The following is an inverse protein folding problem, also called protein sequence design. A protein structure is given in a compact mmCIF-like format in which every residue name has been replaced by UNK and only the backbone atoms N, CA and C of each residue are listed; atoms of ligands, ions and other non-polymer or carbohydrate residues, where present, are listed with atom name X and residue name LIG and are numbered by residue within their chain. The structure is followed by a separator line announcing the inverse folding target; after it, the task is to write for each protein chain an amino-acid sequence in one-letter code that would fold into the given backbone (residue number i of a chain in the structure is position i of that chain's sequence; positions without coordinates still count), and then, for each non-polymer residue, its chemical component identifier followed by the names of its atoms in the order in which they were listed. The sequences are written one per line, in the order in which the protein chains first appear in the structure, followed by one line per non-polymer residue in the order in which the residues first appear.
data_IF_605300855919
#
_entry.id   IF_605300855919
#
_cell.length_a   1.000
_cell.length_b   1.000
_cell.length_c   1.000
_cell.angle_alpha   90.00
_cell.angle_beta   90.00
_cell.angle_gamma   90.00
#
_symmetry.space_group_name_H-M   'P 1'
#
loop_
_entity.id
_entity.type
_entity.pdbx_description
1 polymer ?
#
# COMPACT_ATOMS: atom_id res chain seq x y z
N UNK A 1 -15.10 7.69 -8.00
CA UNK A 1 -14.19 7.99 -7.91
C UNK A 1 -13.49 9.24 -8.45
N UNK A 2 -12.16 9.51 -7.43
CA UNK A 2 -11.95 10.83 -7.47
C UNK A 2 -10.53 11.20 -8.98
N UNK A 3 -10.53 12.48 -9.39
CA UNK A 3 -9.71 12.30 -10.41
C UNK A 3 -8.71 12.28 -9.52
N UNK A 4 -7.16 11.97 -10.76
CA UNK A 4 -6.01 11.97 -9.60
C UNK A 4 -5.61 13.66 -9.86
N UNK A 5 -4.88 14.01 -8.64
CA UNK A 5 -4.78 15.87 -8.56
C UNK A 5 -5.92 16.86 -7.91
N UNK A 6 -6.85 15.76 -7.42
CA UNK A 6 -8.18 16.72 -7.27
C UNK A 6 -7.66 16.68 -5.84
N UNK A 7 -7.88 18.47 -5.67
CA UNK A 7 -7.60 18.38 -4.42
C UNK A 7 -9.47 18.23 -3.55
N UNK A 8 -8.98 17.65 -2.52
CA UNK A 8 -10.37 17.35 -1.66
C UNK A 8 -10.70 17.96 -0.34
N UNK A 9 -11.40 18.53 0.47
CA UNK A 9 -11.61 18.83 1.66
C UNK A 9 -12.36 17.64 2.38
N UNK A 10 -12.32 17.38 3.45
CA UNK A 10 -12.64 16.18 4.14
C UNK A 10 -12.97 16.99 5.26
N UNK A 11 -14.94 16.55 5.61
CA UNK A 11 -15.28 17.00 7.16
C UNK A 11 -15.18 15.47 7.88
N UNK A 12 -14.41 15.57 8.72
CA UNK A 12 -13.61 14.94 9.71
C UNK A 12 -14.86 14.53 10.94
N UNK A 13 -16.22 15.14 10.86
CA UNK A 13 -17.23 15.05 11.69
C UNK A 13 -17.91 14.04 11.58
N UNK A 14 -18.17 12.70 12.51
CA UNK A 14 -18.44 11.49 12.45
C UNK A 14 -17.71 10.14 11.95
N UNK A 15 -16.45 11.44 11.68
CA UNK A 15 -15.41 10.00 11.36
C UNK A 15 -14.49 10.04 12.53
N UNK A 16 -13.82 9.20 12.39
CA UNK A 16 -12.38 8.36 13.42
C UNK A 16 -11.17 7.91 13.10
N UNK A 17 -10.10 8.39 13.75
CA UNK A 17 -8.75 7.69 13.33
C UNK A 17 -8.63 6.38 13.89
N UNK A 18 -8.15 5.37 13.73
CA UNK A 18 -7.85 3.95 14.25
C UNK A 18 -6.91 3.77 13.19
N UNK A 19 -6.59 2.17 13.58
CA UNK A 19 -5.17 1.36 13.12
C UNK A 19 -5.98 0.27 12.09
N UNK A 20 -5.65 -0.05 10.94
CA UNK A 20 -5.72 -1.43 10.50
C UNK A 20 -4.70 -2.11 10.36
N UNK A 21 -4.60 -3.24 11.13
CA UNK A 21 -2.95 -3.96 10.42
C UNK A 21 -1.75 -2.67 10.91
N UNK A 22 -2.24 -2.38 11.85
CA UNK A 22 -0.92 -1.21 12.21
C UNK A 22 -0.97 -0.25 11.39
N UNK A 23 -1.34 -0.02 10.24
CA UNK A 23 -1.39 0.95 9.32
C UNK A 23 -2.71 2.02 9.81
N UNK A 24 -2.20 3.67 10.22
CA UNK A 24 -3.13 4.87 10.53
C UNK A 24 -4.20 4.65 9.50
N UNK A 25 -5.82 4.81 9.74
CA UNK A 25 -6.64 5.18 8.58
C UNK A 25 -7.97 5.97 9.60
N UNK A 26 -8.40 6.84 8.24
CA UNK A 26 -10.07 7.86 8.75
C UNK A 26 -10.77 6.38 8.58
N UNK A 27 -11.63 6.20 9.12
CA UNK A 27 -12.77 5.52 8.54
C UNK A 27 -13.79 5.54 9.49
N UNK A 28 -15.39 5.05 9.28
CA UNK A 28 -16.50 5.22 10.32
C UNK A 28 -15.93 3.86 11.29
N UNK A 29 -16.73 4.49 12.70
CA UNK A 29 -16.29 3.41 13.76
C UNK A 29 -17.73 2.81 13.80
N UNK A 30 -17.62 1.27 14.23
CA UNK A 30 -18.19 0.72 14.34
C UNK A 30 -18.12 -0.61 15.06
N UNK A 31 -19.31 -1.16 15.85
CA UNK A 31 -18.94 -2.13 17.20
C UNK A 31 -19.24 -3.31 16.67
N UNK A 32 -17.90 -4.03 16.74
CA UNK A 32 -17.67 -5.26 16.28
C UNK A 32 -18.02 -6.15 17.32
N UNK A 33 -18.83 -7.07 17.33
CA UNK A 33 -19.63 -8.38 17.73
C UNK A 33 -18.89 -9.63 17.23
N UNK A 34 -18.18 -9.65 16.69
CA UNK A 34 -17.60 -11.39 16.36
C UNK A 34 -16.33 -11.48 17.32
N UNK A 35 -16.80 -12.38 17.87
CA UNK A 35 -15.75 -13.24 18.71
C UNK A 35 -14.40 -13.54 17.69
N UNK A 36 -14.35 -13.79 16.43
CA UNK A 36 -13.52 -14.23 15.84
C UNK A 36 -12.76 -13.09 14.33
N UNK A 37 -12.12 -11.55 14.73
CA UNK A 37 -11.60 -10.89 13.85
C UNK A 37 -10.38 -10.78 13.48
N UNK A 38 -10.07 -10.78 12.08
CA UNK A 38 -8.63 -10.94 11.68
C UNK A 38 -7.53 -10.27 12.61
N UNK A 39 -7.67 -9.04 13.13
CA UNK A 39 -7.25 -8.64 14.32
C UNK A 39 -7.14 -8.24 15.28
N UNK A 40 -8.69 -9.04 15.82
CA UNK A 40 -9.20 -8.66 17.36
C UNK A 40 -9.88 -9.84 17.73
N UNK A 41 -9.19 -11.12 17.03
CA UNK A 41 -9.53 -12.38 17.63
C UNK A 41 -10.11 -12.59 19.02
N UNK A 42 -11.50 -12.93 18.93
CA UNK A 42 -12.10 -12.72 20.50
C UNK A 42 -12.40 -11.95 21.16
N UNK A 43 -12.09 -10.62 20.52
CA UNK A 43 -12.35 -9.31 21.45
C UNK A 43 -13.47 -8.57 20.83
N UNK A 44 -14.62 -8.11 21.59
CA UNK A 44 -15.56 -7.44 21.29
C UNK A 44 -15.38 -5.73 21.50
N UNK A 45 -15.62 -4.77 20.69
CA UNK A 45 -15.21 -3.72 20.61
C UNK A 45 -15.56 -2.58 19.73
N UNK A 46 -15.26 -1.18 19.82
CA UNK A 46 -15.32 -0.28 18.89
C UNK A 46 -14.01 -0.43 17.86
N UNK A 47 -14.03 -0.32 16.86
CA UNK A 47 -13.38 -0.41 15.27
C UNK A 47 -13.67 0.41 14.71
N UNK A 48 -12.42 0.92 14.07
CA UNK A 48 -12.60 1.91 12.55
C UNK A 48 -12.39 1.21 11.37
N UNK A 49 -13.74 0.64 10.62
CA UNK A 49 -14.16 0.36 9.06
C UNK A 49 -13.83 1.45 8.54
N UNK A 50 -13.56 0.64 6.59
CA UNK A 50 -13.80 1.61 5.77
C UNK A 50 -14.68 2.36 5.56
N UNK A 51 -14.47 3.97 5.22
CA UNK A 51 -15.80 4.74 4.43
C UNK A 51 -16.55 4.25 3.63
N UNK A 52 -18.10 3.72 3.89
CA UNK A 52 -18.99 3.33 2.78
C UNK A 52 -18.76 4.69 1.56
N UNK A 53 -19.00 4.32 0.22
CA UNK A 53 -19.14 5.31 -0.85
C UNK A 53 -20.22 6.37 -0.29
N UNK A 54 -21.69 5.97 0.01
CA UNK A 54 -22.43 7.13 0.05
C UNK A 54 -22.01 8.04 0.95
N UNK A 55 -21.39 7.56 2.53
CA UNK A 55 -20.71 8.38 3.87
C UNK A 55 -19.32 9.31 3.27
N UNK A 56 -18.78 8.79 2.29
CA UNK A 56 -17.84 9.48 1.81
C UNK A 56 -18.14 10.33 0.96
N UNK A 57 -19.02 10.26 -0.11
CA UNK A 57 -19.65 11.27 -0.51
C UNK A 57 -20.07 12.55 0.20
N UNK A 58 -20.94 11.98 1.03
CA UNK A 58 -21.42 13.46 2.23
C UNK A 58 -20.29 14.28 2.97
N UNK A 59 -18.78 13.37 3.23
CA UNK A 59 -17.69 14.01 3.65
C UNK A 59 -16.77 14.85 2.85
N UNK A 60 -17.11 14.41 1.34
CA UNK A 60 -16.10 15.24 0.77
C UNK A 60 -16.43 16.62 0.04
N UNK A 61 -15.29 17.21 -0.34
CA UNK A 61 -15.77 18.31 -1.21
C UNK A 61 -14.53 18.61 -2.30
N UNK A 62 -15.24 18.42 -3.42
CA UNK A 62 -14.19 18.92 -4.62
C UNK A 62 -13.25 20.19 -4.19
N UNK A 63 -12.19 20.73 -4.45
CA UNK A 63 -11.62 21.86 -4.54
C UNK A 63 -11.21 22.40 -5.83
N UNK A 64 -11.42 23.14 -6.87
CA UNK A 64 -10.80 23.28 -8.01
C UNK A 64 -11.15 22.22 -9.27
N UNK A 65 -10.13 22.47 -9.94
CA UNK A 65 -9.65 21.08 -11.24
C UNK A 65 -8.73 20.62 -10.69
N UNK A 66 -8.77 19.39 -11.05
CA UNK A 66 -7.46 18.36 -11.18
C UNK A 66 -6.50 18.84 -11.65
N UNK A 67 -5.53 18.61 -11.19
CA UNK A 67 -3.96 19.57 -11.35
C UNK A 67 -3.07 17.90 -10.88
N UNK A 68 -2.25 17.57 -11.57
CA UNK A 68 -1.58 15.85 -11.60
C UNK A 68 0.02 16.73 -11.13
N UNK A 69 0.08 18.12 -12.19
CA UNK A 69 1.35 18.67 -11.39
C UNK A 69 1.50 19.39 -10.41
N UNK A 70 0.69 18.79 -9.09
CA UNK A 70 0.58 19.29 -7.65
C UNK A 70 0.51 18.07 -7.09
N UNK A 71 0.66 16.95 -7.40
CA UNK A 71 1.02 15.59 -7.00
C UNK A 71 2.56 15.73 -6.76
N UNK A 72 2.70 15.83 -5.38
CA UNK A 72 4.13 15.81 -4.74
C UNK A 72 4.50 14.41 -4.57
N UNK A 73 6.09 14.07 -5.00
CA UNK A 73 6.46 12.90 -4.09
C UNK A 73 7.75 12.66 -3.71
N UNK A 74 7.63 12.06 -2.03
CA UNK A 74 8.55 12.38 -1.12
C UNK A 74 10.10 11.60 -1.89
N UNK A 75 11.15 11.98 -1.97
CA UNK A 75 12.39 11.29 -2.40
C UNK A 75 12.33 9.88 -1.69
N UNK A 76 13.15 9.39 -1.85
CA UNK A 76 13.47 8.32 -0.44
C UNK A 76 13.97 6.92 -1.00
N UNK A 77 15.04 6.61 0.20
CA UNK A 77 15.88 5.45 -0.14
C UNK A 77 15.50 4.46 0.69
N UNK A 78 15.90 2.86 -0.33
CA UNK A 78 15.35 1.86 0.56
C UNK A 78 15.76 1.61 2.11
N UNK A 79 16.71 2.31 2.03
CA UNK A 79 17.39 2.71 3.77
C UNK A 79 16.30 2.95 4.75
N UNK A 80 15.43 4.18 4.13
CA UNK A 80 14.55 5.10 4.82
C UNK A 80 13.04 3.83 5.04
N UNK A 81 13.39 2.56 4.69
CA UNK A 81 11.62 1.99 5.26
C UNK A 81 11.42 2.05 6.73
N UNK A 82 10.68 1.88 7.13
CA UNK A 82 10.79 1.76 8.65
C UNK A 82 10.49 0.33 8.80
N UNK A 83 11.65 -0.05 9.79
CA UNK A 83 11.23 -1.97 9.92
C UNK A 83 9.67 -1.81 10.42
N UNK A 84 9.39 -3.36 10.08
CA UNK A 84 8.00 -3.91 10.18
C UNK A 84 7.61 -3.84 11.53
N UNK A 85 8.27 -3.86 12.99
CA UNK A 85 8.52 -4.01 13.99
C UNK A 85 8.37 -1.88 15.16
N UNK A 86 8.33 -1.26 14.00
CA UNK A 86 8.79 -0.12 14.34
C UNK A 86 7.35 0.22 14.77
N UNK A 87 7.54 1.58 15.98
CA UNK A 87 6.70 1.88 16.54
C UNK A 87 5.70 2.99 15.74
N UNK A 88 4.39 2.74 16.65
CA UNK A 88 2.71 3.48 15.76
C UNK A 88 3.14 5.09 15.08
N UNK A 89 3.97 5.89 15.54
CA UNK A 89 4.13 6.96 15.05
C UNK A 89 5.11 6.91 13.79
N UNK A 90 6.13 5.78 14.18
CA UNK A 90 7.17 5.77 13.07
C UNK A 90 6.44 5.45 11.86
N UNK A 91 5.37 4.22 12.12
CA UNK A 91 5.11 3.84 11.09
C UNK A 91 4.03 4.86 10.30
N UNK A 92 2.98 5.38 11.04
CA UNK A 92 1.89 6.64 10.70
C UNK A 92 2.69 7.77 10.07
N UNK A 93 3.98 8.50 10.09
CA UNK A 93 4.99 9.04 9.45
C UNK A 93 5.10 9.04 7.93
N UNK A 94 5.17 7.77 7.71
CA UNK A 94 5.47 7.03 6.52
C UNK A 94 4.07 7.00 6.15
N UNK A 95 3.35 5.93 6.46
CA UNK A 95 1.95 5.26 6.02
C UNK A 95 1.02 6.33 4.89
N UNK A 96 0.88 5.69 3.71
CA UNK A 96 0.55 6.38 2.79
C UNK A 96 0.63 7.94 2.00
N UNK A 97 1.95 7.85 2.18
CA UNK A 97 3.16 9.49 1.65
C UNK A 97 3.20 8.39 0.34
N UNK A 98 2.88 9.34 -0.72
CA UNK A 98 3.30 9.28 -2.39
C UNK A 98 4.77 9.45 -1.93
N UNK A 99 5.76 8.44 -2.13
CA UNK A 99 7.29 8.04 -2.23
C UNK A 99 7.67 7.94 -3.91
N UNK A 100 8.95 8.09 -3.83
CA UNK A 100 9.45 8.02 -5.23
C UNK A 100 11.58 7.59 -4.91
N UNK A 101 11.51 6.20 -5.36
CA UNK A 101 12.68 5.84 -5.22
C UNK A 101 13.48 5.83 -6.49
N UNK A 102 14.45 6.61 -6.65
CA UNK A 102 15.37 6.07 -7.95
C UNK A 102 16.53 5.05 -8.03
N UNK A 103 17.05 4.92 -9.19
CA UNK A 103 18.07 3.65 -9.43
C UNK A 103 17.51 2.88 -9.06
N UNK A 104 16.53 2.40 -9.34
CA UNK A 104 16.54 1.02 -8.72
C UNK A 104 15.56 -0.08 -10.22
N UNK A 105 16.00 -1.16 -9.68
CA UNK A 105 15.69 -2.56 -11.11
C UNK A 105 14.81 -3.31 -10.68
N UNK A 106 14.01 -4.22 -10.87
CA UNK A 106 13.28 -5.44 -11.16
C UNK A 106 14.06 -6.35 -10.93
N UNK A 107 14.19 -7.22 -9.35
CA UNK A 107 15.07 -8.68 -10.01
C UNK A 107 14.35 -9.85 -10.49
N UNK A 108 12.66 -9.87 -10.98
CA UNK A 108 11.72 -11.20 -11.17
C UNK A 108 11.80 -12.29 -10.04
N UNK A 109 11.55 -11.21 -8.92
CA UNK A 109 11.38 -12.09 -7.47
C UNK A 109 9.95 -11.64 -6.82
N UNK A 110 9.79 -12.48 -6.08
CA UNK A 110 8.22 -12.19 -5.22
C UNK A 110 8.90 -12.64 -3.83
N UNK A 111 8.41 -12.44 -2.86
CA UNK A 111 8.51 -13.12 -1.35
C UNK A 111 7.70 -14.30 -1.39
N UNK A 112 8.11 -15.27 -1.01
CA UNK A 112 7.47 -16.35 -1.08
C UNK A 112 7.46 -16.76 0.72
N UNK A 113 7.21 -16.95 1.41
CA UNK A 113 7.20 -17.21 2.93
C UNK A 113 8.33 -16.13 3.52
N UNK A 114 8.23 -14.76 3.15
CA UNK A 114 9.53 -13.45 3.25
C UNK A 114 10.71 -14.13 2.78
N UNK A 115 10.82 -14.77 1.94
CA UNK A 115 12.25 -15.09 1.12
C UNK A 115 12.10 -14.68 -0.05
N UNK A 116 12.90 -13.81 -1.08
CA UNK A 116 12.91 -13.62 -2.20
C UNK A 116 12.88 -15.07 -3.30
N UNK A 117 11.97 -15.64 -3.95
CA UNK A 117 11.71 -16.68 -4.49
C UNK A 117 11.52 -15.66 -6.32
N UNK A 118 12.27 -16.92 -7.35
CA UNK A 118 12.14 -16.56 -8.65
C UNK A 118 10.20 -16.68 -9.03
N UNK A 119 10.50 -15.93 -10.19
CA UNK A 119 9.07 -15.63 -10.69
C UNK A 119 9.22 -16.85 -12.00
N UNK A 120 7.97 -17.68 -12.14
CA UNK A 120 7.58 -18.40 -13.57
C UNK A 120 7.86 -17.26 -14.57
N UNK A 121 7.82 -17.56 -15.69
CA UNK A 121 7.80 -16.87 -16.98
C UNK A 121 7.05 -16.64 -17.05
N UNK A 122 5.69 -17.16 -17.00
CA UNK A 122 4.09 -16.64 -16.87
C UNK A 122 3.59 -15.40 -16.04
N UNK A 123 4.41 -15.47 -14.56
CA UNK A 123 4.56 -14.44 -13.22
C UNK A 123 5.04 -13.36 -13.56
N UNK A 124 5.72 -13.20 -14.82
CA UNK A 124 6.52 -11.75 -14.76
C UNK A 124 6.01 -10.99 -15.21
N UNK A 125 4.93 -10.32 -14.57
CA UNK A 125 4.36 -9.55 -14.48
C UNK A 125 3.99 -8.56 -13.28
N UNK A 126 3.17 -7.50 -13.09
CA UNK A 126 3.18 -6.79 -11.97
C UNK A 126 2.22 -7.44 -11.30
N UNK A 127 0.87 -7.96 -11.67
CA UNK A 127 0.27 -8.82 -10.80
C UNK A 127 -0.66 -9.96 -11.74
N UNK A 128 -0.46 -10.91 -11.21
CA UNK A 128 -1.06 -12.14 -11.82
C UNK A 128 -2.80 -12.24 -10.94
N UNK A 129 -3.89 -12.27 -11.94
CA UNK A 129 -4.78 -12.38 -11.51
C UNK A 129 -5.22 -13.54 -10.71
N UNK A 130 -5.67 -13.69 -9.55
CA UNK A 130 -5.55 -14.23 -8.48
C UNK A 130 -7.06 -14.54 -7.66
N UNK A 131 -8.33 -15.02 -8.72
CA UNK A 131 -9.19 -14.93 -8.89
C UNK A 131 -10.49 -14.01 -8.58
N UNK A 132 -9.92 -12.69 -8.63
CA UNK A 132 -10.47 -11.17 -8.68
C UNK A 132 -10.72 -10.95 -7.34
N UNK A 133 -9.93 -11.31 -6.56
CA UNK A 133 -9.85 -10.75 -5.09
C UNK A 133 -9.38 -9.60 -4.96
N UNK A 134 -8.32 -8.98 -5.67
CA UNK A 134 -7.90 -7.62 -5.75
C UNK A 134 -6.68 -8.20 -4.52
N UNK A 135 -5.97 -8.52 -3.48
CA UNK A 135 -4.64 -8.68 -3.18
C UNK A 135 -3.24 -8.27 -3.91
N UNK A 136 -2.53 -7.69 -2.95
CA UNK A 136 -1.42 -7.20 -3.98
C UNK A 136 -0.18 -8.27 -4.09
N UNK A 137 0.03 -8.53 -5.43
CA UNK A 137 1.11 -9.35 -5.26
C UNK A 137 2.25 -8.48 -5.21
N UNK A 138 3.58 -8.86 -4.56
CA UNK A 138 4.90 -8.51 -4.31
C UNK A 138 5.90 -8.91 -5.78
N UNK A 139 6.53 -7.73 -6.09
CA UNK A 139 7.39 -7.63 -6.96
C UNK A 139 8.82 -7.06 -5.99
N UNK A 140 9.77 -7.53 -5.84
CA UNK A 140 10.96 -7.68 -5.77
C UNK A 140 11.60 -6.46 -6.66
N UNK A 141 11.83 -5.50 -6.27
CA UNK A 141 13.20 -4.21 -7.22
C UNK A 141 14.13 -4.42 -5.32
N UNK A 142 15.99 -3.95 -6.80
CA UNK A 142 16.84 -4.15 -5.55
C UNK A 142 17.36 -1.97 -6.56
N UNK A 143 18.23 -1.29 -5.32
CA UNK A 143 19.24 -0.41 -6.09
C UNK A 143 20.39 -0.70 -6.63
N UNK A 144 20.29 0.08 -7.82
CA UNK A 144 21.45 0.02 -9.08
C UNK A 144 22.78 -0.60 -8.15
N UNK A 145 23.14 0.54 -7.23
CA UNK A 145 24.08 0.63 -6.42
C UNK A 145 24.85 -0.31 -5.68
N UNK A 146 23.74 -1.25 -4.60
CA UNK A 146 23.91 -2.39 -3.94
C UNK A 146 23.02 -3.35 -3.91
N UNK A 147 22.80 -4.38 -4.96
CA UNK A 147 21.55 -5.37 -5.21
C UNK A 147 21.39 -6.20 -4.17
N UNK A 148 22.03 -5.75 -2.87
CA UNK A 148 21.70 -6.66 -1.83
C UNK A 148 20.46 -5.86 -0.69
N UNK A 149 20.70 -4.21 -1.23
CA UNK A 149 19.79 -3.34 -0.59
C UNK A 149 18.60 -3.97 -1.32
N UNK A 150 17.08 -4.75 -0.97
CA UNK A 150 16.01 -5.18 -1.43
C UNK A 150 15.05 -4.23 -0.89
N UNK A 151 13.76 -3.70 -1.73
CA UNK A 151 12.42 -4.02 -0.97
C UNK A 151 11.40 -4.52 -2.22
N UNK A 152 10.23 -4.19 -1.83
CA UNK A 152 8.92 -4.47 -2.91
C UNK A 152 7.84 -3.99 -3.39
N UNK A 153 6.95 -3.25 -4.07
CA UNK A 153 6.06 -2.95 -4.38
C UNK A 153 5.05 -4.09 -4.55
N UNK A 154 3.75 -4.23 -3.73
CA UNK A 154 2.65 -4.54 -4.32
C UNK A 154 1.84 -3.92 -5.17
N UNK A 155 1.63 -4.30 -6.64
CA UNK A 155 0.26 -4.13 -6.87
C UNK A 155 -1.04 -4.87 -7.39
N UNK A 156 -2.52 -4.12 -7.15
CA UNK A 156 -3.73 -4.82 -6.62
C UNK A 156 -3.71 -5.33 -8.55
N UNK A 157 -4.15 -6.78 -8.85
CA UNK A 157 -4.76 -7.11 -10.05
C UNK A 157 -5.67 -6.17 -10.83
N UNK A 158 -6.57 -5.50 -9.69
CA UNK A 158 -7.12 -3.89 -10.54
C UNK A 158 -6.98 -3.19 -10.61
N UNK A 159 -5.28 -3.11 -11.08
CA UNK A 159 -4.76 -1.77 -11.53
C UNK A 159 -4.86 -2.46 -13.02
N UNK A 160 -5.02 -0.84 -14.00
CA UNK A 160 -4.97 -1.15 -15.22
C UNK A 160 -3.76 -1.65 -15.94
N UNK A 161 -2.33 -1.88 -15.10
CA UNK A 161 -1.28 -2.12 -15.91
C UNK A 161 -1.00 -3.57 -15.05
N UNK A 162 -1.94 -4.30 -14.20
CA UNK A 162 -1.51 -5.70 -13.60
C UNK A 162 -0.71 -6.68 -14.36
N UNK A 163 -1.13 -7.09 -15.62
CA UNK A 163 -0.78 -7.77 -16.43
C UNK A 163 0.18 -7.75 -17.36
N UNK A 164 0.77 -5.92 -17.66
CA UNK A 164 1.94 -5.72 -18.49
C UNK A 164 3.02 -6.43 -17.58
N UNK A 165 4.06 -6.50 -18.72
CA UNK A 165 5.39 -7.49 -18.14
C UNK A 165 5.71 -6.33 -17.76
N UNK A 166 6.83 -7.42 -16.27
CA UNK A 166 8.00 -6.02 -15.49
C UNK A 166 8.97 -5.91 -16.47
N UNK A 167 9.62 -4.68 -16.32
CA UNK A 167 10.70 -4.23 -16.78
C UNK A 167 11.40 -5.20 -16.99
N UNK A 168 12.78 -5.53 -18.13
CA UNK A 168 14.12 -5.95 -17.87
C UNK A 168 14.78 -5.74 -16.66
N UNK A 169 15.31 -6.90 -16.12
CA UNK A 169 16.18 -6.83 -15.07
C UNK A 169 17.31 -6.07 -15.10
N UNK A 170 18.09 -5.48 -16.58
CA UNK A 170 19.08 -4.32 -16.23
C UNK A 170 18.45 -3.01 -17.17
N UNK A 171 17.10 -2.83 -16.72
CA UNK A 171 16.53 -1.79 -17.04
C UNK A 171 16.61 -0.86 -15.79
N UNK A 172 17.24 -0.08 -15.29
CA UNK A 172 17.06 1.14 -14.44
C UNK A 172 16.44 2.16 -14.39
N UNK A 173 15.59 2.61 -13.87
CA UNK A 173 14.39 3.22 -13.69
C UNK A 173 14.02 3.86 -12.20
N UNK A 174 12.81 4.23 -11.97
CA UNK A 174 12.60 5.10 -10.54
C UNK A 174 11.06 4.41 -10.46
N UNK A 175 10.68 3.98 -9.40
CA UNK A 175 9.44 3.47 -8.77
C UNK A 175 8.81 4.43 -7.96
N UNK A 176 7.62 4.65 -8.49
CA UNK A 176 6.50 5.97 -7.43
C UNK A 176 5.98 5.45 -6.55
N UNK A 177 4.95 5.56 -5.63
CA UNK A 177 4.23 4.37 -5.12
C UNK A 177 4.30 4.74 -3.63
N UNK A 178 2.84 4.37 -2.68
CA UNK A 178 2.33 4.97 -1.71
C UNK A 178 2.88 3.83 -0.58
N UNK A 179 3.66 4.30 0.23
CA UNK A 179 3.94 3.24 1.63
C UNK A 179 2.88 2.80 2.22
N UNK A 180 2.57 1.38 2.25
CA UNK A 180 1.61 0.53 2.85
C UNK A 180 2.16 -0.44 3.73
N UNK A 181 1.56 -0.35 5.00
CA UNK A 181 1.97 -0.87 6.16
C UNK A 181 0.97 -2.18 6.44
N UNK A 182 1.65 -3.26 6.13
CA UNK A 182 0.36 -4.80 6.68
C UNK A 182 1.48 -5.46 8.01
N UNK A 183 1.07 -5.20 9.17
CA UNK A 183 1.58 -6.47 10.38
C UNK A 183 0.39 -6.78 10.94
N UNK A 184 -0.15 -7.70 10.72
CA UNK A 184 -1.19 -8.81 11.43
C UNK A 184 -0.14 -9.78 12.36
N UNK A 185 -0.73 -9.67 13.69
CA UNK A 185 0.08 -9.98 15.27
C UNK A 185 0.03 -11.90 14.87
N UNK A 186 -0.48 -12.72 13.86
CA UNK A 186 -1.13 -13.67 13.94
C UNK A 186 -0.04 -14.15 12.33
N UNK A 187 0.33 -13.69 12.00
CA UNK A 187 1.04 -14.13 10.68
C UNK A 187 2.29 -13.69 11.10
N UNK A 188 3.39 -14.97 10.86
CA UNK A 188 4.37 -14.82 10.19
C UNK A 188 4.74 -14.90 8.94
N UNK A 189 5.13 -13.50 8.80
CA UNK A 189 5.36 -13.65 7.12
C UNK A 189 6.74 -13.48 7.59
#
# INVERSE_FOLDING_TARGET
ILPMGQVIAIKCNGLAIGKYANMAQLGVPFFNNAKEGLDNAGKKGWEIGRIPLPVFMEHIQLIGTPDISKIDTVPMTIDEFPAIDADFMTIAKWAGRLVRIDNVYFTRQEYDYGKPADLDEADKIFAPSTNGIGYPQSRIFALQSDPKKISAIGTSEYAKFADAPLPASDYVGSITGFISYYWDKGGSS
#
